data_IF_257968792846
#
_entry.id   IF_257968792846
#
_cell.length_a   1.000
_cell.length_b   1.000
_cell.length_c   1.000
_cell.angle_alpha   90.00
_cell.angle_beta   90.00
_cell.angle_gamma   90.00
#
_symmetry.space_group_name_H-M   'P 1'
#
loop_
_entity.id
_entity.type
_entity.pdbx_description
1 polymer ?
#
# COMPACT_ATOMS: atom_id res chain seq x y z
N UNK A 1 8.66 9.90 25.54
CA UNK A 1 8.63 8.91 24.53
C UNK A 1 8.90 9.25 23.58
N UNK A 2 10.13 9.31 22.82
CA UNK A 2 10.70 10.28 21.11
C UNK A 2 9.64 9.75 20.50
N UNK A 3 9.48 10.88 19.38
CA UNK A 3 8.59 10.41 18.55
C UNK A 3 9.12 9.75 16.96
N UNK A 4 9.19 8.43 16.99
CA UNK A 4 10.19 7.21 15.67
C UNK A 4 9.79 7.92 14.66
N UNK A 5 8.78 8.71 14.79
CA UNK A 5 8.50 9.68 12.85
C UNK A 5 9.52 10.54 12.68
N UNK A 6 10.21 10.86 13.62
CA UNK A 6 11.27 12.23 12.97
C UNK A 6 12.83 11.96 13.08
N UNK A 7 13.17 10.13 13.47
CA UNK A 7 14.64 9.77 13.68
C UNK A 7 15.07 10.24 12.57
N UNK A 8 16.02 10.82 12.24
CA UNK A 8 16.54 11.01 11.09
C UNK A 8 17.00 9.43 10.11
N UNK A 9 17.27 9.43 8.62
CA UNK A 9 17.81 8.89 8.04
C UNK A 9 18.80 8.61 7.82
N UNK A 10 19.50 7.18 8.62
CA UNK A 10 21.04 7.48 9.03
C UNK A 10 21.74 6.76 7.78
N UNK A 11 22.16 7.46 7.06
CA UNK A 11 22.94 6.71 5.57
C UNK A 11 23.62 5.91 6.29
N UNK A 12 23.75 4.57 6.11
CA UNK A 12 24.74 3.49 5.92
C UNK A 12 25.88 3.31 5.36
N UNK A 13 27.07 3.61 5.94
CA UNK A 13 28.34 3.40 4.57
C UNK A 13 28.47 1.96 4.54
N UNK A 14 28.82 2.28 2.72
CA UNK A 14 28.93 0.76 2.26
C UNK A 14 28.32 0.08 1.41
N UNK A 15 27.57 0.37 0.72
CA UNK A 15 26.25 -0.20 -0.21
C UNK A 15 26.71 -1.09 -0.36
N UNK A 16 27.91 -0.97 -1.63
CA UNK A 16 28.81 -1.93 -2.22
C UNK A 16 28.63 -3.38 -1.78
N UNK A 17 29.36 -3.22 -0.70
CA UNK A 17 29.16 -4.54 0.40
C UNK A 17 28.05 -5.56 0.65
N UNK A 18 27.25 -4.69 1.30
CA UNK A 18 25.85 -4.77 1.59
C UNK A 18 25.08 -5.28 0.95
N UNK A 19 24.77 -4.46 -0.40
CA UNK A 19 24.03 -4.98 -1.52
C UNK A 19 25.01 -6.03 -2.36
N UNK A 20 26.01 -6.82 -2.33
CA UNK A 20 26.73 -7.97 -2.69
C UNK A 20 25.43 -9.06 -2.04
N UNK A 21 25.79 -8.79 -0.77
CA UNK A 21 25.38 -9.60 0.11
C UNK A 21 23.48 -9.68 0.28
N UNK A 22 23.13 -8.71 0.00
CA UNK A 22 20.97 -8.71 -0.18
C UNK A 22 21.25 -9.51 -1.95
N UNK A 23 21.92 -8.99 -2.96
CA UNK A 23 21.90 -9.94 -4.13
C UNK A 23 22.20 -11.38 -3.59
N UNK A 24 23.15 -11.80 -2.89
CA UNK A 24 23.14 -13.77 -3.22
C UNK A 24 22.04 -13.62 -1.83
N UNK A 25 21.88 -13.46 -1.10
CA UNK A 25 20.63 -13.70 -0.45
C UNK A 25 19.48 -14.42 -1.35
N UNK A 26 18.96 -12.98 -1.93
CA UNK A 26 17.68 -13.20 -2.90
C UNK A 26 18.22 -14.08 -3.50
N UNK A 27 19.11 -14.53 -4.29
CA UNK A 27 19.47 -15.33 -5.10
C UNK A 27 19.15 -16.79 -5.20
N UNK A 28 19.86 -16.84 -3.19
CA UNK A 28 19.66 -18.21 -3.07
C UNK A 28 17.91 -18.40 -1.80
N UNK A 29 17.33 -17.51 -1.96
CA UNK A 29 15.97 -16.99 -0.99
C UNK A 29 15.06 -17.62 -2.40
N UNK A 30 14.91 -17.13 -3.42
CA UNK A 30 14.37 -16.99 -4.77
C UNK A 30 13.85 -18.98 -4.77
N UNK A 31 14.87 -20.05 -4.45
CA UNK A 31 14.32 -21.08 -4.44
C UNK A 31 13.20 -21.98 -4.05
N UNK A 32 13.75 -21.40 -2.75
CA UNK A 32 12.74 -22.54 -1.28
C UNK A 32 10.99 -21.84 -1.92
N UNK A 33 11.05 -20.24 -1.53
CA UNK A 33 10.08 -19.66 -1.79
C UNK A 33 9.14 -19.67 -2.70
N UNK A 34 9.99 -20.33 -4.35
CA UNK A 34 8.94 -20.61 -5.76
C UNK A 34 8.46 -22.07 -5.70
N UNK A 35 9.62 -23.12 -4.77
CA UNK A 35 8.36 -24.09 -4.66
C UNK A 35 7.35 -24.33 -3.77
N UNK A 36 7.44 -23.78 -2.50
CA UNK A 36 6.73 -23.68 -1.33
C UNK A 36 5.35 -22.91 -2.19
N UNK A 37 5.54 -21.61 -2.86
CA UNK A 37 4.38 -20.68 -2.84
C UNK A 37 4.53 -20.11 -4.13
N UNK A 38 4.07 -20.32 -5.53
CA UNK A 38 4.38 -20.14 -6.36
C UNK A 38 4.32 -18.32 -6.76
N UNK A 39 3.86 -17.80 -5.55
CA UNK A 39 2.63 -16.50 -6.11
C UNK A 39 3.83 -15.72 -5.27
N UNK A 40 4.85 -15.92 -4.50
CA UNK A 40 6.33 -15.21 -3.80
C UNK A 40 6.91 -13.97 -4.91
N UNK A 41 6.97 -15.03 -6.35
CA UNK A 41 7.68 -13.90 -7.21
C UNK A 41 6.83 -13.01 -7.43
N UNK A 42 5.61 -12.61 -7.06
CA UNK A 42 4.77 -11.57 -7.25
C UNK A 42 5.67 -10.40 -6.33
N UNK A 43 5.93 -10.78 -5.59
CA UNK A 43 6.73 -9.32 -4.50
C UNK A 43 7.76 -8.80 -5.51
N UNK A 44 8.41 -9.28 -6.78
CA UNK A 44 9.46 -8.59 -7.45
C UNK A 44 8.54 -8.53 -8.45
N UNK A 45 7.49 -8.61 -8.94
CA UNK A 45 6.47 -8.80 -10.21
C UNK A 45 6.46 -7.12 -10.04
N UNK A 46 5.90 -6.60 -12.05
CA UNK A 46 5.75 -5.43 -11.97
C UNK A 46 4.36 -5.32 -11.58
N UNK A 47 3.41 -4.15 -11.16
CA UNK A 47 2.74 -3.48 -10.76
C UNK A 47 1.41 -4.04 -11.10
N UNK A 48 1.84 -4.19 -12.84
CA UNK A 48 0.67 -5.11 -14.13
C UNK A 48 -0.12 -6.13 -13.31
N UNK A 49 1.20 -7.11 -13.22
CA UNK A 49 1.11 -8.20 -12.63
C UNK A 49 0.65 -8.47 -11.34
N UNK A 50 0.78 -7.52 -10.44
CA UNK A 50 0.53 -7.97 -9.16
C UNK A 50 -1.12 -8.16 -9.44
N UNK A 51 -1.74 -6.57 -9.24
CA UNK A 51 -3.06 -6.10 -10.02
C UNK A 51 -3.97 -7.15 -10.90
N UNK A 52 -3.06 -8.08 -11.35
CA UNK A 52 -3.81 -8.74 -12.87
C UNK A 52 -4.30 -10.00 -12.05
N UNK A 53 -3.10 -10.18 -10.64
CA UNK A 53 -2.76 -11.43 -10.20
C UNK A 53 -4.01 -11.34 -9.23
N UNK A 54 -4.51 -9.92 -8.13
CA UNK A 54 -5.44 -9.97 -7.40
C UNK A 54 -7.04 -10.14 -8.19
N UNK A 55 -6.96 -9.61 -9.61
CA UNK A 55 -8.39 -9.66 -10.15
C UNK A 55 -8.69 -11.33 -10.27
N UNK A 56 -7.78 -11.91 -10.84
CA UNK A 56 -7.19 -13.50 -11.25
C UNK A 56 -8.33 -14.20 -9.50
N UNK A 57 -7.76 -13.83 -8.69
CA UNK A 57 -7.88 -14.50 -7.47
C UNK A 57 -9.30 -14.20 -6.48
N UNK A 58 -9.35 -13.10 -7.15
CA UNK A 58 -10.71 -12.24 -6.61
C UNK A 58 -12.30 -13.14 -7.41
N UNK A 59 -11.97 -13.40 -8.18
CA UNK A 59 -12.81 -14.63 -9.36
C UNK A 59 -12.61 -15.67 -8.66
N UNK A 60 -11.63 -16.37 -8.56
CA UNK A 60 -12.05 -17.92 -7.66
C UNK A 60 -11.86 -17.60 -6.33
N UNK A 61 -11.90 -17.07 -5.22
CA UNK A 61 -11.49 -16.62 -3.70
C UNK A 61 -12.95 -15.77 -3.72
N UNK A 62 -13.93 -15.91 -3.00
CA UNK A 62 -14.90 -15.41 -2.90
C UNK A 62 -14.62 -14.03 -1.46
N UNK A 63 -13.53 -14.68 -0.79
CA UNK A 63 -13.38 -13.97 0.33
C UNK A 63 -11.89 -13.56 1.05
N UNK A 64 -11.67 -12.44 1.98
CA UNK A 64 -10.74 -11.94 1.63
C UNK A 64 -10.15 -11.55 3.34
N UNK A 65 -8.65 -12.05 3.49
CA UNK A 65 -8.05 -11.52 4.46
C UNK A 65 -6.97 -10.39 4.25
N UNK A 66 -6.92 -9.03 4.83
CA UNK A 66 -5.78 -8.24 4.33
C UNK A 66 -5.47 -7.77 6.08
N UNK A 67 -4.31 -7.53 5.82
CA UNK A 67 -3.57 -7.38 7.32
C UNK A 67 -2.55 -6.78 6.95
N UNK A 68 -1.40 -6.01 8.06
CA UNK A 68 -0.54 -4.95 8.15
C UNK A 68 0.44 -4.92 9.53
N UNK A 69 1.14 -5.43 9.58
CA UNK A 69 2.21 -5.61 10.88
C UNK A 69 2.82 -3.92 11.04
N UNK A 70 2.48 -3.88 12.72
CA UNK A 70 2.44 -3.38 13.49
C UNK A 70 3.91 -2.43 13.31
N UNK A 71 4.41 -1.30 12.82
CA UNK A 71 5.90 -1.07 13.35
C UNK A 71 6.54 -1.65 12.51
N UNK A 72 6.57 -2.56 11.72
CA UNK A 72 7.19 -3.88 11.42
C UNK A 72 8.97 -3.54 10.82
N UNK A 73 9.28 -3.12 10.77
CA UNK A 73 10.87 -2.76 10.51
C UNK A 73 11.40 -2.33 11.43
N UNK A 74 11.02 -1.70 13.00
CA UNK A 74 11.78 -1.01 13.91
C UNK A 74 11.11 -2.53 14.86
N UNK A 75 10.65 -2.99 14.25
CA UNK A 75 10.04 -4.40 15.88
C UNK A 75 10.55 -5.69 15.45
N UNK A 76 11.48 -6.07 14.18
CA UNK A 76 12.12 -7.32 14.17
C UNK A 76 13.86 -7.20 15.09
N UNK A 77 12.90 -8.43 15.75
CA UNK A 77 13.96 -8.83 16.21
C UNK A 77 15.19 -9.31 16.07
N UNK A 78 16.83 -9.02 16.75
CA UNK A 78 17.64 -9.35 15.69
C UNK A 78 18.61 -10.79 16.00
N UNK A 79 18.23 -11.41 17.51
CA UNK A 79 18.53 -12.92 17.27
C UNK A 79 17.43 -13.75 16.72
N UNK A 80 16.37 -13.30 16.77
CA UNK A 80 15.04 -14.32 15.58
C UNK A 80 15.32 -14.17 14.31
N UNK A 81 15.63 -12.96 13.86
CA UNK A 81 16.16 -12.97 12.50
C UNK A 81 17.58 -13.50 12.26
N UNK A 82 18.77 -13.98 12.98
CA UNK A 82 19.71 -14.20 12.91
C UNK A 82 19.68 -15.71 12.48
N UNK A 83 18.47 -16.37 13.42
CA UNK A 83 18.36 -18.14 13.99
C UNK A 83 17.50 -18.26 12.68
N UNK A 84 16.62 -17.48 11.91
CA UNK A 84 16.17 -18.06 10.92
C UNK A 84 16.57 -17.62 9.59
N UNK A 85 17.69 -16.86 9.72
CA UNK A 85 19.06 -16.91 8.41
C UNK A 85 19.94 -18.11 8.74
N UNK A 86 20.11 -18.06 9.94
CA UNK A 86 21.32 -19.43 10.08
C UNK A 86 20.43 -20.93 9.21
N UNK A 87 19.33 -20.94 9.78
CA UNK A 87 18.26 -22.25 9.32
C UNK A 87 18.24 -22.21 7.99
N UNK A 88 18.38 -20.65 7.23
CA UNK A 88 17.83 -20.80 5.69
C UNK A 88 19.27 -20.59 4.71
N UNK A 89 20.68 -20.60 5.94
CA UNK A 89 21.55 -20.49 4.89
C UNK A 89 22.40 -21.93 5.26
N UNK A 90 22.03 -22.65 6.34
CA UNK A 90 22.31 -24.40 6.55
C UNK A 90 21.73 -24.81 5.25
N UNK A 91 20.34 -25.02 4.95
CA UNK A 91 19.65 -25.17 4.25
C UNK A 91 19.89 -25.64 2.99
N UNK A 92 21.07 -24.39 2.32
CA UNK A 92 20.91 -24.44 1.31
C UNK A 92 22.36 -24.29 0.50
N UNK A 93 23.18 -25.06 1.28
CA UNK A 93 24.73 -25.75 0.62
C UNK A 93 25.50 -24.33 0.63
N UNK A 94 25.49 -23.32 1.39
CA UNK A 94 26.76 -21.82 0.89
C UNK A 94 27.84 -22.40 1.11
N UNK A 95 28.68 -21.63 0.20
CA UNK A 95 30.38 -21.64 0.60
C UNK A 95 30.67 -21.47 2.18
N UNK A 96 31.81 -22.02 2.56
CA UNK A 96 32.29 -21.73 3.84
C UNK A 96 32.69 -20.19 3.68
N UNK A 97 33.27 -19.76 2.93
CA UNK A 97 33.53 -18.37 2.94
C UNK A 97 32.17 -17.22 2.93
N UNK A 98 31.42 -17.89 2.55
CA UNK A 98 30.02 -17.00 2.51
C UNK A 98 29.47 -16.61 3.73
N UNK A 99 28.96 -18.14 4.13
CA UNK A 99 28.46 -18.14 5.85
C UNK A 99 29.60 -17.06 6.68
N UNK A 100 30.91 -17.34 6.64
CA UNK A 100 31.79 -17.03 7.40
C UNK A 100 31.74 -15.40 7.21
N UNK A 101 31.40 -14.56 6.12
CA UNK A 101 30.62 -12.99 5.44
C UNK A 101 29.89 -12.81 6.12
N UNK A 102 28.52 -13.50 6.26
CA UNK A 102 27.38 -13.31 6.78
C UNK A 102 27.54 -13.17 8.12
N UNK A 103 28.44 -14.03 8.66
CA UNK A 103 28.37 -13.80 10.57
C UNK A 103 28.92 -13.14 10.95
N UNK A 104 30.25 -12.54 10.34
CA UNK A 104 30.94 -11.19 10.51
C UNK A 104 29.98 -9.74 10.96
N UNK A 105 29.80 -10.04 9.16
CA UNK A 105 29.11 -8.38 8.86
C UNK A 105 27.51 -7.99 8.98
N UNK A 106 26.96 -8.74 9.49
CA UNK A 106 25.66 -9.08 9.46
C UNK A 106 25.35 -8.64 11.05
N UNK A 107 26.17 -8.95 11.90
CA UNK A 107 25.33 -8.57 13.64
C UNK A 107 26.39 -6.74 13.52
N UNK A 108 27.72 -6.97 12.67
CA UNK A 108 28.04 -5.67 12.73
C UNK A 108 26.90 -4.47 11.93
N UNK A 109 26.35 -5.19 10.57
CA UNK A 109 25.41 -3.72 10.22
C UNK A 109 23.76 -3.79 11.11
N UNK A 110 23.53 -4.40 11.88
CA UNK A 110 22.38 -4.89 12.47
C UNK A 110 22.74 -3.78 14.27
N UNK A 111 23.45 -4.09 14.58
CA UNK A 111 24.00 -2.77 15.19
C UNK A 111 24.23 -1.28 15.44
N UNK A 112 23.69 -1.04 13.75
CA UNK A 112 23.37 0.24 13.51
C UNK A 112 22.28 0.72 13.47
N UNK A 113 21.16 -0.16 13.63
CA UNK A 113 19.86 0.66 14.07
C UNK A 113 19.93 1.25 15.65
N UNK A 114 19.09 2.22 15.67
CA UNK A 114 18.99 3.35 16.58
C UNK A 114 18.09 2.55 18.07
N UNK A 115 17.42 1.50 17.87
CA UNK A 115 16.94 0.52 19.18
C UNK A 115 18.18 -0.99 18.99
N UNK A 116 19.02 -0.78 20.66
CA UNK A 116 19.22 -2.15 20.57
C UNK A 116 18.93 -3.26 20.64
N UNK A 117 19.49 -4.03 19.67
CA UNK A 117 18.79 -5.80 19.46
C UNK A 117 17.26 -5.19 18.57
N UNK A 118 16.82 -4.48 18.74
CA UNK A 118 15.58 -4.40 17.72
C UNK A 118 15.76 -3.36 16.81
N UNK A 119 14.92 -4.05 15.37
CA UNK A 119 14.63 -2.90 14.35
C UNK A 119 16.10 -3.01 13.30
N UNK A 120 15.72 -2.67 11.72
CA UNK A 120 16.77 -2.52 10.80
C UNK A 120 16.88 -1.30 10.39
N UNK A 121 18.36 -1.14 10.20
CA UNK A 121 19.00 0.61 9.89
C UNK A 121 18.34 0.93 8.34
N UNK A 122 17.15 1.80 8.55
CA UNK A 122 16.61 1.85 6.89
C UNK A 122 17.86 2.54 6.23
N UNK A 123 17.02 2.43 4.91
CA UNK A 123 18.14 3.47 3.52
C UNK A 123 18.47 1.89 2.85
N UNK A 124 18.74 0.97 3.25
CA UNK A 124 19.78 0.01 1.80
C UNK A 124 18.61 -1.03 1.80
N UNK A 125 18.85 -1.45 0.46
CA UNK A 125 18.85 -2.55 0.00
C UNK A 125 18.40 -4.27 0.57
N UNK A 126 19.64 -4.29 1.61
CA UNK A 126 19.74 -5.32 2.37
C UNK A 126 18.69 -5.23 3.53
N UNK A 127 18.19 -4.22 4.01
CA UNK A 127 16.70 -4.23 5.34
C UNK A 127 15.84 -4.67 4.45
N UNK A 128 15.34 -4.48 3.47
CA UNK A 128 14.04 -4.85 2.18
C UNK A 128 14.16 -6.34 2.05
N UNK A 129 15.63 -7.22 2.09
CA UNK A 129 15.82 -8.44 1.83
C UNK A 129 15.53 -9.02 3.32
N UNK A 130 16.47 -8.83 4.33
CA UNK A 130 16.50 -9.00 5.62
C UNK A 130 14.87 -9.08 6.13
N UNK A 131 13.74 -8.18 6.38
CA UNK A 131 12.68 -8.05 6.65
C UNK A 131 11.77 -9.33 5.82
N UNK A 132 12.12 -9.20 4.31
CA UNK A 132 11.25 -10.52 3.66
C UNK A 132 11.79 -11.80 4.21
N UNK A 133 12.98 -11.86 4.78
CA UNK A 133 13.32 -13.66 5.29
C UNK A 133 12.56 -13.32 6.98
N UNK A 134 12.41 -12.81 7.84
CA UNK A 134 12.10 -12.70 9.22
C UNK A 134 10.09 -13.60 8.88
N UNK A 135 9.75 -13.12 7.76
CA UNK A 135 8.19 -13.42 8.08
C UNK A 135 7.88 -14.81 7.14
N UNK A 136 9.34 -15.71 6.90
CA UNK A 136 9.19 -16.82 5.87
C UNK A 136 8.62 -17.91 6.74
N UNK A 137 8.51 -17.78 7.86
CA UNK A 137 7.85 -18.90 8.62
C UNK A 137 6.46 -18.93 8.60
N UNK A 138 5.99 -17.85 8.89
CA UNK A 138 4.53 -16.86 8.54
C UNK A 138 4.46 -17.66 7.03
N UNK A 139 5.00 -17.09 6.31
CA UNK A 139 4.76 -17.23 4.54
C UNK A 139 3.86 -18.53 4.70
N UNK A 140 5.12 -19.80 5.49
CA UNK A 140 4.91 -20.90 5.36
C UNK A 140 3.69 -21.97 5.56
N UNK A 141 3.52 -21.23 6.73
CA UNK A 141 2.21 -22.00 7.08
C UNK A 141 0.84 -21.73 6.47
N UNK A 142 0.81 -20.59 5.80
CA UNK A 142 -0.18 -19.84 5.26
C UNK A 142 -0.50 -20.90 3.96
N UNK A 143 -1.20 -21.59 4.47
CA UNK A 143 -1.69 -22.65 2.76
C UNK A 143 -2.37 -22.53 1.80
N UNK A 144 -3.24 -21.04 1.79
CA UNK A 144 -4.11 -20.37 1.00
C UNK A 144 -3.19 -19.44 0.08
N UNK A 145 -3.55 -19.38 -1.14
CA UNK A 145 -2.90 -18.36 -1.94
C UNK A 145 -2.90 -16.89 -1.30
N UNK A 146 -1.95 -15.76 -1.33
CA UNK A 146 -2.02 -14.76 -0.92
C UNK A 146 -0.92 -14.20 -1.33
N UNK A 147 -0.85 -12.71 -1.39
CA UNK A 147 0.16 -11.78 -2.13
C UNK A 147 1.02 -10.44 -0.64
N UNK A 148 2.07 -10.85 -0.85
CA UNK A 148 2.50 -10.29 0.40
C UNK A 148 3.35 -9.08 -0.15
N UNK A 149 3.52 -7.74 0.49
CA UNK A 149 4.31 -6.62 -0.08
C UNK A 149 5.17 -6.37 1.00
N UNK A 150 6.56 -6.93 1.66
CA UNK A 150 6.79 -6.68 3.01
C UNK A 150 6.28 -7.26 4.00
N UNK A 151 5.69 -6.34 4.72
CA UNK A 151 4.35 -6.51 6.21
C UNK A 151 2.80 -6.32 5.71
N UNK A 152 2.55 -6.16 4.40
CA UNK A 152 1.27 -6.21 3.89
C UNK A 152 0.60 -7.25 2.99
N UNK A 153 0.10 -7.87 3.48
CA UNK A 153 -1.03 -9.16 2.98
C UNK A 153 -2.06 -9.39 2.54
N UNK A 154 -2.48 -9.52 1.56
CA UNK A 154 -3.97 -10.03 0.93
C UNK A 154 -3.76 -11.31 0.81
N UNK A 155 -5.05 -12.33 1.73
CA UNK A 155 -4.65 -13.45 1.72
C UNK A 155 -6.18 -14.19 0.98
N UNK A 156 -5.79 -14.52 0.42
CA UNK A 156 -7.57 -15.18 -0.70
C UNK A 156 -8.37 -16.48 0.02
N UNK A 157 -9.26 -16.67 0.51
CA UNK A 157 -10.29 -17.11 0.98
C UNK A 157 -11.14 -17.46 0.51
N UNK A 158 -11.85 -19.28 0.76
CA UNK A 158 -13.03 -19.69 0.15
C UNK A 158 -14.27 -19.47 0.64
N UNK A 159 -14.22 -19.32 2.50
CA UNK A 159 -15.38 -18.92 2.29
C UNK A 159 -15.44 -18.15 3.74
N UNK A 160 -16.58 -17.70 4.76
CA UNK A 160 -16.98 -16.47 5.48
C UNK A 160 -15.84 -16.80 6.76
N UNK A 161 -16.10 -18.03 7.30
CA UNK A 161 -15.19 -18.37 8.50
C UNK A 161 -13.95 -18.41 7.98
N UNK A 162 -13.03 -18.95 7.10
CA UNK A 162 -11.79 -18.81 6.78
C UNK A 162 -10.93 -17.71 7.16
N UNK A 163 -11.06 -16.45 6.56
CA UNK A 163 -10.75 -15.33 7.16
C UNK A 163 -9.96 -15.62 8.97
N UNK A 164 -11.24 -15.70 9.60
CA UNK A 164 -10.81 -15.49 11.27
C UNK A 164 -10.09 -16.80 11.57
N UNK A 165 -10.27 -18.09 11.00
CA UNK A 165 -9.42 -19.08 11.01
C UNK A 165 -8.34 -19.08 11.32
N UNK A 166 -7.36 -18.25 9.79
CA UNK A 166 -6.53 -17.99 9.70
C UNK A 166 -5.54 -17.42 10.30
N UNK A 167 -6.27 -16.49 11.10
CA UNK A 167 -5.89 -15.05 11.45
C UNK A 167 -5.48 -16.00 13.02
N UNK A 168 -6.61 -16.37 13.71
CA UNK A 168 -6.57 -17.14 15.42
C UNK A 168 -5.60 -18.63 15.10
N UNK A 169 -5.44 -19.19 14.13
CA UNK A 169 -4.64 -20.61 14.04
C UNK A 169 -3.85 -20.60 13.74
N UNK A 170 -3.05 -19.38 12.61
CA UNK A 170 -2.34 -19.42 12.24
C UNK A 170 -1.33 -17.81 12.35
N UNK A 171 -1.94 -16.73 11.69
CA UNK A 171 -0.91 -15.58 11.88
C UNK A 171 -0.71 -14.66 13.76
N UNK A 172 -1.67 -15.10 14.41
CA UNK A 172 -1.53 -14.34 15.69
C UNK A 172 -0.52 -15.44 16.28
N UNK A 173 -0.75 -16.88 16.40
CA UNK A 173 0.32 -17.61 16.69
C UNK A 173 1.87 -17.19 16.43
N UNK A 174 1.71 -16.99 15.28
CA UNK A 174 3.67 -16.71 14.77
C UNK A 174 3.80 -15.77 14.46
N UNK A 175 2.87 -14.51 14.69
CA UNK A 175 3.33 -13.09 14.57
C UNK A 175 4.08 -13.00 16.44
N UNK A 176 3.11 -13.75 17.06
CA UNK A 176 3.46 -13.81 18.97
C UNK A 176 4.88 -14.42 18.76
N UNK A 177 5.37 -15.48 18.05
CA UNK A 177 6.70 -16.38 18.46
C UNK A 177 7.48 -15.19 17.17
N UNK A 178 7.07 -14.56 16.49
CA UNK A 178 8.26 -13.95 16.13
C UNK A 178 8.20 -12.09 16.70
N UNK A 179 7.76 -12.01 17.95
CA UNK A 179 7.46 -10.44 18.97
C UNK A 179 7.02 -9.35 17.86
N UNK A 180 5.90 -10.09 16.86
CA UNK A 180 5.34 -9.15 15.91
C UNK A 180 4.42 -8.54 16.45
N UNK A 181 3.50 -7.52 16.14
CA UNK A 181 2.12 -7.19 16.41
C UNK A 181 1.24 -6.71 15.07
N UNK A 182 -0.29 -7.49 15.03
CA UNK A 182 -0.95 -6.97 14.09
C UNK A 182 -1.68 -5.41 14.30
N UNK A 183 -1.22 -4.84 13.45
CA UNK A 183 -1.81 -3.22 13.33
C UNK A 183 -3.56 -3.06 12.78
N UNK A 184 -4.16 -2.97 14.00
CA UNK A 184 -5.66 -3.49 14.09
C UNK A 184 -6.55 -2.76 12.83
N UNK A 185 -5.69 -1.15 13.33
CA UNK A 185 -6.64 -0.12 12.58
C UNK A 185 -6.67 -0.56 10.66
N UNK A 186 -5.80 -1.56 10.69
CA UNK A 186 -5.71 -1.91 9.16
C UNK A 186 -5.93 -3.05 8.75
N UNK A 187 -6.56 -4.29 9.90
CA UNK A 187 -6.98 -5.53 9.78
C UNK A 187 -8.19 -5.46 9.09
N UNK A 188 -8.63 -5.80 8.64
CA UNK A 188 -9.96 -5.91 7.10
C UNK A 188 -9.85 -7.44 6.67
N UNK A 189 -11.47 -8.07 6.83
CA UNK A 189 -11.76 -8.89 6.36
C UNK A 189 -12.72 -9.11 5.64
N UNK A 190 -13.65 -9.71 4.31
CA UNK A 190 -14.58 -9.93 3.94
C UNK A 190 -14.72 -10.44 2.55
N UNK A 191 -16.03 -10.51 1.69
CA UNK A 191 -15.95 -10.31 0.48
C UNK A 191 -15.94 -9.52 -0.51
N UNK A 192 -15.02 -10.08 -1.47
CA UNK A 192 -14.46 -9.37 -2.37
C UNK A 192 -15.86 -8.85 -3.61
N UNK A 193 -15.65 -8.01 -4.36
CA UNK A 193 -16.80 -7.35 -4.57
C UNK A 193 -18.06 -6.47 -3.92
N UNK A 194 -17.83 -6.70 -2.33
CA UNK A 194 -18.84 -6.14 -1.78
C UNK A 194 -18.23 -5.41 -0.83
N UNK A 195 -17.02 -5.71 -0.30
CA UNK A 195 -16.29 -4.80 0.57
C UNK A 195 -15.09 -4.32 -0.03
N UNK A 196 -14.63 -2.62 0.41
CA UNK A 196 -13.56 -2.21 0.15
C UNK A 196 -12.34 -2.75 0.75
N UNK A 197 -11.08 -2.68 -0.38
CA UNK A 197 -9.97 -3.21 -0.19
C UNK A 197 -9.20 -2.25 -0.68
N UNK A 198 -8.27 -1.62 0.92
CA UNK A 198 -6.85 -0.52 0.54
C UNK A 198 -5.40 -1.45 0.42
N UNK A 199 -5.05 -1.84 -0.73
CA UNK A 199 -3.74 -2.88 -0.69
C UNK A 199 -2.73 -1.48 -1.51
N UNK A 200 -1.40 -1.80 -1.20
CA UNK A 200 -1.06 -1.13 -1.93
C UNK A 200 -0.95 0.53 -2.35
N UNK A 201 -1.70 0.96 -1.55
CA UNK A 201 -2.15 2.50 -2.56
C UNK A 201 -2.82 2.26 -2.87
N UNK A 202 -3.60 1.58 -3.51
CA UNK A 202 -4.94 1.15 -4.63
C UNK A 202 -6.09 0.67 -3.79
N UNK A 203 -7.31 1.42 -3.83
CA UNK A 203 -8.77 0.91 -3.87
C UNK A 203 -9.05 -0.28 -4.68
N UNK A 204 -9.34 -1.57 -4.49
CA UNK A 204 -10.06 -2.33 -5.12
C UNK A 204 -11.68 -2.71 -4.63
N UNK A 205 -11.99 -2.58 -5.64
CA UNK A 205 -13.73 -2.70 -4.94
C UNK A 205 -14.55 -3.21 -6.73
N UNK A 206 -15.56 -4.09 -6.87
CA UNK A 206 -16.14 -4.35 -7.82
C UNK A 206 -15.38 -5.19 -9.15
N UNK A 207 -14.06 -5.27 -8.99
CA UNK A 207 -13.14 -5.86 -9.71
C UNK A 207 -12.42 -4.92 -10.31
N UNK A 208 -12.26 -3.68 -10.01
CA UNK A 208 -11.92 -2.08 -10.01
C UNK A 208 -10.95 -1.61 -9.29
N UNK A 209 -9.46 -1.22 -9.95
CA UNK A 209 -8.85 -0.34 -8.98
C UNK A 209 -8.94 0.94 -9.37
N UNK A 210 -8.66 1.69 -7.91
CA UNK A 210 -8.27 3.42 -8.09
C UNK A 210 -7.44 3.89 -7.40
N UNK A 211 -7.00 5.25 -7.40
CA UNK A 211 -6.40 5.39 -6.40
C UNK A 211 -6.73 5.74 -4.90
N UNK A 212 -6.26 5.68 -3.67
CA UNK A 212 -6.78 5.57 -2.29
C UNK A 212 -6.29 7.36 -2.18
N UNK A 213 -7.47 7.79 -1.90
CA UNK A 213 -7.59 9.17 -1.52
C UNK A 213 -6.66 10.04 -0.48
N UNK A 214 -5.98 8.91 0.00
CA UNK A 214 -4.71 9.05 1.30
C UNK A 214 -3.83 9.46 0.21
N UNK A 215 -3.26 8.82 -0.69
CA UNK A 215 -2.39 8.55 -1.75
C UNK A 215 -2.27 9.67 -2.58
N UNK A 216 -3.48 10.65 -2.72
CA UNK A 216 -3.84 11.75 -3.80
C UNK A 216 -3.61 12.56 -3.09
N UNK A 217 -3.80 12.79 -1.86
CA UNK A 217 -3.21 13.41 -0.82
C UNK A 217 -1.76 14.06 -0.25
N UNK A 218 -0.99 12.58 -0.28
CA UNK A 218 0.01 12.81 0.15
C UNK A 218 1.09 13.35 -1.08
N UNK A 219 0.35 12.98 -2.26
CA UNK A 219 0.98 13.03 -3.78
C UNK A 219 1.25 14.95 -3.51
N UNK A 220 -0.31 15.40 -3.48
CA UNK A 220 -0.11 16.75 -3.42
C UNK A 220 0.54 17.68 -2.52
N UNK A 221 0.73 17.19 -1.45
CA UNK A 221 1.47 17.40 -0.24
C UNK A 221 3.06 17.49 -0.29
N UNK A 222 3.32 16.30 -1.23
CA UNK A 222 4.64 16.58 -1.92
C UNK A 222 5.09 17.71 -3.23
N UNK A 223 4.28 18.07 -3.68
CA UNK A 223 3.79 19.04 -5.13
C UNK A 223 3.58 20.44 -3.80
N UNK A 224 3.06 20.47 -2.98
CA UNK A 224 2.94 21.66 -1.96
C UNK A 224 4.77 21.93 -1.45
N UNK A 225 5.10 20.98 -0.89
CA UNK A 225 6.18 21.49 -0.58
C UNK A 225 7.71 21.57 -1.78
N UNK A 226 7.32 21.70 -2.27
CA UNK A 226 8.56 21.41 -3.73
C UNK A 226 8.39 22.65 -4.21
N UNK A 227 6.81 23.16 -4.05
CA UNK A 227 6.26 24.93 -4.94
C UNK A 227 6.46 25.81 -3.63
N UNK A 228 6.99 25.51 -2.88
CA UNK A 228 6.73 26.50 -1.37
C UNK A 228 7.89 27.43 -1.83
N UNK A 229 6.94 28.94 -0.97
CA UNK A 229 7.67 29.89 -1.54
C UNK A 229 8.78 30.35 -0.96
N UNK A 230 9.09 29.81 0.53
CA UNK A 230 10.57 29.84 1.14
C UNK A 230 12.01 30.07 0.76
N UNK A 231 11.86 28.91 -0.55
CA UNK A 231 13.41 28.63 -0.60
C UNK A 231 13.13 28.92 -2.29
N UNK A 232 13.43 29.99 -2.46
CA UNK A 232 13.75 30.36 -4.02
C UNK A 232 14.64 29.51 -4.63
N UNK A 233 14.32 28.93 -5.46
CA UNK A 233 15.30 27.66 -6.47
C UNK A 233 15.23 28.20 -8.08
N UNK A 234 16.13 27.81 -8.84
CA UNK A 234 15.86 27.91 -10.46
C UNK A 234 14.87 27.59 -10.67
N UNK A 235 13.86 27.90 -11.85
CA UNK A 235 12.90 27.48 -12.96
C UNK A 235 13.36 25.61 -13.26
N UNK A 236 14.59 25.74 -13.86
CA UNK A 236 15.18 24.58 -13.98
C UNK A 236 14.85 23.30 -13.04
N UNK A 237 15.26 23.28 -11.80
CA UNK A 237 15.82 22.88 -10.84
C UNK A 237 13.84 22.54 -10.13
N UNK A 238 12.75 23.29 -10.24
CA UNK A 238 11.73 23.00 -9.83
C UNK A 238 11.07 22.04 -10.83
N UNK A 239 11.22 22.37 -11.96
CA UNK A 239 10.78 21.44 -12.84
C UNK A 239 11.28 20.23 -13.12
N UNK A 240 12.53 19.62 -12.98
CA UNK A 240 13.09 18.36 -12.83
C UNK A 240 12.78 17.55 -11.26
N UNK A 241 12.08 18.83 -10.29
CA UNK A 241 11.78 17.57 -8.90
C UNK A 241 10.48 17.36 -9.01
N UNK A 242 9.88 18.52 -9.73
CA UNK A 242 8.00 18.13 -9.98
C UNK A 242 8.17 17.10 -11.28
N UNK A 243 9.31 16.74 -11.80
CA UNK A 243 9.04 15.61 -13.09
C UNK A 243 9.54 14.74 -12.47
N UNK A 244 10.51 14.21 -11.61
CA UNK A 244 10.89 13.22 -11.03
C UNK A 244 8.96 12.75 -9.78
N UNK A 245 8.75 13.39 -9.24
CA UNK A 245 7.21 12.77 -8.53
C UNK A 245 6.68 12.50 -9.78
N UNK A 246 6.56 13.42 -10.29
CA UNK A 246 5.20 13.09 -11.53
C UNK A 246 5.46 11.62 -12.25
N UNK A 247 6.60 11.56 -12.86
CA UNK A 247 6.93 10.27 -13.20
C UNK A 247 7.22 9.28 -12.45
N UNK A 248 7.24 9.42 -10.53
CA UNK A 248 7.29 8.34 -10.07
C UNK A 248 5.91 7.78 -9.60
N UNK A 249 4.98 8.71 -9.55
CA UNK A 249 3.84 8.41 -8.82
C UNK A 249 2.92 7.85 -10.57
N UNK A 250 2.82 8.81 -11.62
CA UNK A 250 2.25 8.17 -12.95
C UNK A 250 2.29 6.81 -13.00
N UNK A 251 3.62 6.44 -13.23
CA UNK A 251 4.48 5.24 -13.56
C UNK A 251 3.68 3.75 -12.46
N UNK A 252 3.76 4.17 -11.29
CA UNK A 252 3.14 3.54 -10.59
C UNK A 252 1.47 3.41 -10.40
N UNK A 253 0.40 4.00 -10.71
CA UNK A 253 -0.69 4.53 -10.81
C UNK A 253 -1.36 4.27 -12.06
N UNK A 254 -0.54 4.31 -13.00
CA UNK A 254 -1.19 4.20 -13.90
C UNK A 254 -1.93 3.04 -15.02
N UNK A 255 -2.01 1.98 -14.11
CA UNK A 255 -2.77 0.80 -14.11
C UNK A 255 -4.09 0.79 -14.26
N UNK A 256 -4.54 2.05 -12.50
CA UNK A 256 -5.48 1.89 -12.37
C UNK A 256 -7.01 2.80 -13.15
N UNK A 257 -8.15 2.64 -12.77
CA UNK A 257 -8.68 3.66 -13.36
C UNK A 257 -8.86 5.21 -12.25
N UNK A 258 -8.09 5.84 -13.12
CA UNK A 258 -7.51 6.95 -12.14
C UNK A 258 -7.38 8.38 -13.33
N UNK A 259 -7.59 8.26 -14.80
CA UNK A 259 -8.38 9.28 -15.66
C UNK A 259 -8.09 10.60 -14.74
N UNK A 260 -9.34 10.66 -14.31
CA UNK A 260 -10.02 12.20 -13.85
C UNK A 260 -9.20 12.38 -12.69
N UNK A 261 -8.90 11.32 -11.62
CA UNK A 261 -7.62 12.13 -10.57
C UNK A 261 -6.16 12.25 -11.44
N UNK A 262 -5.65 11.73 -12.48
CA UNK A 262 -4.50 12.59 -13.43
C UNK A 262 -4.96 13.62 -13.52
N UNK A 263 -5.98 13.69 -14.50
CA UNK A 263 -6.39 15.23 -15.00
C UNK A 263 -6.39 16.41 -13.71
N UNK A 264 -7.34 16.44 -12.79
CA UNK A 264 -7.09 17.08 -11.23
C UNK A 264 -6.02 17.49 -10.71
N UNK A 265 -4.95 16.18 -10.97
CA UNK A 265 -3.74 16.39 -10.34
C UNK A 265 -3.01 17.13 -11.13
N UNK A 266 -2.70 16.81 -12.49
CA UNK A 266 -1.84 18.07 -13.50
C UNK A 266 -2.58 19.42 -13.44
N UNK A 267 -3.64 19.91 -13.02
CA UNK A 267 -4.16 20.89 -13.04
C UNK A 267 -4.29 21.84 -11.84
N UNK A 268 -3.96 21.24 -10.88
CA UNK A 268 -3.17 21.22 -9.64
C UNK A 268 -1.69 21.29 -9.65
N UNK A 269 -0.98 20.55 -10.00
CA UNK A 269 0.52 20.57 -10.30
C UNK A 269 0.60 21.99 -10.90
N UNK A 270 0.14 22.30 -12.16
CA UNK A 270 0.02 23.73 -13.08
C UNK A 270 -0.38 25.07 -12.24
N UNK A 271 -1.21 24.77 -11.75
CA UNK A 271 -1.53 26.03 -10.64
C UNK A 271 -0.54 25.96 -9.79
N UNK A 272 -0.03 25.32 -8.64
CA UNK A 272 1.02 25.45 -7.98
C UNK A 272 2.42 26.14 -8.66
N UNK A 273 2.95 25.66 -9.96
CA UNK A 273 3.90 25.68 -10.74
C UNK A 273 3.70 27.35 -10.82
N UNK A 274 2.59 28.00 -11.53
CA UNK A 274 2.34 29.04 -11.98
C UNK A 274 2.60 29.91 -10.60
N UNK A 275 1.75 29.48 -9.76
CA UNK A 275 1.94 30.07 -8.54
C UNK A 275 3.28 30.65 -7.82
N UNK A 276 3.95 29.67 -8.19
CA UNK A 276 5.75 29.77 -7.87
C UNK A 276 6.23 30.77 -8.39
N UNK A 277 6.20 30.24 -9.98
CA UNK A 277 6.92 31.36 -11.11
C UNK A 277 6.81 32.89 -10.49
N UNK A 278 5.18 33.00 -10.34
CA UNK A 278 4.64 34.50 -10.43
C UNK A 278 5.57 35.19 -9.71
N UNK A 279 5.54 34.78 -8.23
CA UNK A 279 5.68 34.77 -7.12
C UNK A 279 7.38 35.46 -6.92
N UNK A 280 8.10 34.78 -7.89
CA UNK A 280 9.50 34.81 -7.49
C UNK A 280 9.99 36.00 -8.59
N UNK A 281 9.36 35.86 -9.61
CA UNK A 281 9.27 37.01 -10.40
C UNK A 281 8.59 38.99 -10.20
N UNK A 282 8.02 38.63 -8.67
CA UNK A 282 7.43 39.74 -8.35
C UNK A 282 6.30 40.55 -9.13
N UNK A 283 5.79 39.53 -9.98
CA UNK A 283 4.45 39.58 -10.81
C UNK A 283 2.87 39.85 -10.18
N UNK A 284 2.11 40.48 -10.14
CA UNK A 284 0.68 40.19 -9.37
C UNK A 284 0.21 39.05 -10.36
N UNK A 285 -0.48 38.79 -9.04
CA UNK A 285 -0.98 36.72 -9.30
C UNK A 285 -2.41 36.94 -10.30
N UNK A 286 -3.35 38.16 -10.76
CA UNK A 286 -3.91 37.85 -11.74
C UNK A 286 -3.48 37.60 -12.55
N UNK A 287 -2.70 38.05 -13.25
CA UNK A 287 -2.12 38.33 -14.54
C UNK A 287 -1.28 37.16 -14.77
N UNK A 288 -1.15 35.81 -13.96
CA UNK A 288 -0.35 35.19 -13.92
C UNK A 288 -0.84 33.62 -15.17
N UNK A 289 -1.86 34.03 -15.09
CA UNK A 289 -2.58 32.55 -16.04
C UNK A 289 -2.61 32.98 -17.90
N UNK A 290 -2.53 34.42 -18.08
CA UNK A 290 -2.44 35.10 -19.19
C UNK A 290 -1.04 35.04 -19.62
N UNK A 291 -0.11 35.04 -18.84
CA UNK A 291 1.67 35.29 -19.42
C UNK A 291 1.75 33.54 -18.98
N UNK A 292 1.24 32.75 -18.42
CA UNK A 292 1.96 31.42 -18.10
C UNK A 292 0.96 30.20 -18.70
N UNK A 293 0.32 30.34 -19.77
CA UNK A 293 -0.27 29.59 -20.71
C UNK A 293 -0.30 27.67 -20.29
N UNK A 294 -0.92 26.90 -20.62
CA UNK A 294 -0.71 25.41 -20.88
C UNK A 294 0.53 25.43 -21.31
N UNK A 295 0.14 25.80 -22.90
CA UNK A 295 1.37 25.94 -23.84
C UNK A 295 2.78 26.13 -23.64
N UNK A 296 2.83 27.29 -22.67
CA UNK A 296 3.90 28.17 -21.85
C UNK A 296 4.71 26.79 -20.74
N UNK A 297 3.85 26.42 -20.09
CA UNK A 297 4.17 25.23 -19.32
C UNK A 297 4.65 23.99 -19.95
N UNK A 298 4.00 23.64 -20.89
CA UNK A 298 4.54 22.46 -21.60
C UNK A 298 5.90 22.71 -22.30
N UNK A 299 5.90 23.70 -22.88
CA UNK A 299 7.30 24.39 -23.59
C UNK A 299 8.82 24.19 -22.61
N UNK A 300 8.31 24.28 -21.49
CA UNK A 300 8.95 24.35 -19.64
C UNK A 300 9.55 22.74 -19.63
N UNK A 301 9.07 21.86 -20.51
CA UNK A 301 9.31 20.51 -20.71
C UNK A 301 8.44 19.29 -19.03
N UNK A 302 7.63 20.21 -18.79
CA UNK A 302 7.01 19.89 -17.39
C UNK A 302 6.17 18.44 -17.63
N UNK A 303 6.18 17.58 -17.15
CA UNK A 303 5.38 15.94 -17.48
C UNK A 303 4.05 16.56 -17.31
N UNK A 304 3.35 15.38 -18.04
CA UNK A 304 1.89 15.25 -17.74
C UNK A 304 1.54 13.44 -17.06
N UNK A 305 0.57 13.81 -16.26
CA UNK A 305 0.03 12.41 -15.40
C UNK A 305 -0.56 11.71 -16.32
N UNK A 306 -1.15 12.19 -17.59
CA UNK A 306 -2.67 12.41 -18.11
C UNK A 306 -1.33 11.51 -19.45
N UNK A 307 -0.92 11.78 -19.69
CA UNK A 307 0.40 11.62 -20.66
C UNK A 307 0.80 10.26 -20.76
N UNK A 308 1.12 10.30 -19.28
CA UNK A 308 1.99 8.91 -19.29
C UNK A 308 1.06 8.07 -19.19
N UNK A 309 -0.20 8.01 -18.91
CA UNK A 309 -1.31 7.56 -18.94
C UNK A 309 -1.56 6.76 -20.06
N UNK A 310 -1.73 8.04 -20.96
CA UNK A 310 -2.35 7.29 -22.49
C UNK A 310 -0.86 6.67 -23.08
N UNK A 311 0.24 6.81 -23.22
CA UNK A 311 1.50 6.67 -23.63
C UNK A 311 1.14 4.55 -23.12
N UNK A 312 0.71 4.48 -21.78
CA UNK A 312 0.17 3.25 -21.59
C UNK A 312 -0.85 2.35 -22.49
N UNK A 313 -2.05 3.13 -22.30
CA UNK A 313 -3.16 3.03 -22.97
C UNK A 313 -2.39 2.32 -24.54
N UNK A 314 -1.92 3.63 -24.94
CA UNK A 314 -1.64 2.98 -26.85
C UNK A 314 -1.07 1.98 -26.71
N UNK A 315 -0.16 1.88 -25.77
CA UNK A 315 0.77 0.12 -26.03
C UNK A 315 0.14 -0.79 -25.96
N UNK A 316 -0.48 -0.96 -24.85
CA UNK A 316 -1.13 -1.91 -24.52
C UNK A 316 -2.75 -2.20 -25.42
N UNK A 317 -3.33 -1.69 -26.10
CA UNK A 317 -4.65 -1.51 -26.32
C UNK A 317 -5.51 -1.73 -24.86
N UNK A 318 -6.50 -0.95 -24.49
CA UNK A 318 -7.01 -0.91 -23.15
C UNK A 318 -7.53 -2.69 -22.57
N UNK A 319 -7.24 -3.19 -22.65
CA UNK A 319 -7.15 -4.53 -22.13
C UNK A 319 -8.09 -4.34 -21.03
N UNK A 320 -7.82 -3.30 -19.66
CA UNK A 320 -8.24 -3.57 -18.58
C UNK A 320 -9.36 -2.42 -18.78
N UNK A 321 -9.94 -1.31 -19.65
CA UNK A 321 -11.06 -0.75 -19.97
C UNK A 321 -11.98 -1.11 -20.87
N UNK A 322 -11.51 -2.01 -21.84
CA UNK A 322 -12.49 -3.16 -22.88
C UNK A 322 -13.10 -4.13 -21.56
N UNK A 323 -11.83 -4.85 -20.91
CA UNK A 323 -12.86 -5.40 -19.79
C UNK A 323 -13.94 -5.09 -18.79
N UNK A 324 -13.16 -3.58 -18.50
CA UNK A 324 -14.77 -2.95 -17.81
C UNK A 324 -15.75 -2.74 -18.25
N UNK A 325 -15.19 -2.07 -19.18
CA UNK A 325 -16.76 -1.66 -20.51
C UNK A 325 -17.40 -2.90 -20.76
N UNK A 326 -17.12 -3.76 -20.85
CA UNK A 326 -17.85 -4.89 -21.40
C UNK A 326 -18.56 -5.54 -20.03
N UNK A 327 -18.30 -5.42 -18.58
CA UNK A 327 -18.46 -5.59 -17.60
C UNK A 327 -19.99 -4.97 -17.19
N UNK A 328 -19.75 -3.72 -17.36
CA UNK A 328 -20.42 -2.54 -17.08
C UNK A 328 -21.62 -2.86 -18.02
N UNK A 329 -21.60 -3.40 -19.41
CA UNK A 329 -22.55 -3.69 -20.36
C UNK A 329 -23.63 -4.95 -19.58
N UNK A 330 -22.89 -5.63 -19.42
CA UNK A 330 -23.49 -6.90 -18.39
C UNK A 330 -24.51 -6.73 -17.26
N UNK A 331 -24.04 -5.92 -16.29
CA UNK A 331 -24.21 -5.22 -14.96
C UNK A 331 -25.18 -4.70 -15.69
N UNK A 332 -27.00 -4.95 -15.23
CA UNK A 332 -27.64 -3.94 -15.07
C UNK A 332 -27.75 -2.33 -14.75
N UNK A 333 -26.62 -1.83 -14.56
CA UNK A 333 -26.12 -0.44 -14.16
C UNK A 333 -26.34 0.23 -15.22
N UNK A 334 -26.29 0.28 -16.56
CA UNK A 334 -26.69 1.01 -17.75
C UNK A 334 -27.88 2.16 -17.38
N UNK A 335 -28.72 1.62 -16.84
CA UNK A 335 -29.56 3.38 -16.80
C UNK A 335 -29.31 3.96 -15.53
N UNK A 336 -28.45 3.83 -14.13
CA UNK A 336 -28.22 4.86 -13.44
C UNK A 336 -26.83 5.65 -13.71
N UNK A 337 -25.62 5.50 -14.18
CA UNK A 337 -24.20 5.67 -14.91
C UNK A 337 -24.55 6.81 -16.23
N UNK A 338 -25.55 6.62 -16.92
CA UNK A 338 -26.04 7.91 -17.63
C UNK A 338 -26.19 9.09 -17.74
N UNK A 339 -27.16 8.96 -16.74
CA UNK A 339 -27.83 9.96 -16.58
C UNK A 339 -27.75 11.38 -15.28
N UNK A 340 -26.04 10.62 -14.93
CA UNK A 340 -25.65 12.34 -13.85
C UNK A 340 -24.12 12.15 -13.73
N UNK A 341 -23.70 13.05 -14.20
CA UNK A 341 -22.18 13.98 -14.08
C UNK A 341 -21.49 13.79 -13.05
N UNK A 342 -20.48 13.18 -13.37
CA UNK A 342 -19.52 12.25 -12.76
C UNK A 342 -18.60 13.12 -11.90
N UNK A 343 -19.00 14.54 -11.41
CA UNK A 343 -18.08 15.08 -10.66
C UNK A 343 -18.39 15.35 -9.33
N UNK A 344 -19.45 14.70 -8.90
CA UNK A 344 -19.46 14.76 -7.00
C UNK A 344 -19.66 13.50 -6.27
N UNK A 345 -19.43 12.32 -7.17
CA UNK A 345 -19.40 11.16 -6.78
C UNK A 345 -18.95 10.02 -5.87
N UNK A 346 -17.85 10.68 -5.78
CA UNK A 346 -16.40 10.09 -4.82
C UNK A 346 -17.00 10.31 -4.07
N UNK A 347 -17.52 11.53 -3.03
CA UNK A 347 -17.59 12.15 -2.19
C UNK A 347 -19.73 11.26 -2.01
N UNK A 348 -20.67 11.10 -2.74
CA UNK A 348 -21.90 10.17 -2.65
C UNK A 348 -21.38 8.64 -2.10
N UNK A 349 -20.71 8.10 -2.97
CA UNK A 349 -20.20 6.76 -2.31
C UNK A 349 -19.36 6.75 -1.56
N UNK A 350 -18.49 7.56 -0.44
CA UNK A 350 -18.75 7.49 0.63
C UNK A 350 -19.36 7.91 1.42
N UNK A 351 -20.27 9.14 1.54
CA UNK A 351 -22.02 9.33 1.80
C UNK A 351 -22.45 8.16 1.80
N UNK A 352 -22.89 7.20 1.36
CA UNK A 352 -23.76 6.02 1.05
C UNK A 352 -23.35 5.16 1.83
N UNK A 353 -21.91 4.55 1.77
CA UNK A 353 -21.67 3.84 2.37
C UNK A 353 -21.81 4.16 3.74
N UNK A 354 -21.07 5.05 4.09
CA UNK A 354 -21.10 5.95 5.65
C UNK A 354 -22.73 5.77 6.23
N UNK A 355 -23.89 6.47 5.27
CA UNK A 355 -25.16 6.14 5.80
C UNK A 355 -25.50 5.16 5.88
N UNK A 356 -24.98 3.75 5.16
CA UNK A 356 -25.34 2.19 5.58
C UNK A 356 -25.31 1.37 6.49
N UNK A 357 -23.12 1.79 6.90
CA UNK A 357 -22.93 1.51 8.05
C UNK A 357 -23.75 2.40 9.30
N UNK A 358 -23.93 3.28 9.20
CA UNK A 358 -24.66 4.45 10.40
C UNK A 358 -25.73 3.69 10.59
N UNK A 359 -26.79 3.23 9.55
CA UNK A 359 -27.70 2.54 9.72
C UNK A 359 -27.56 1.26 10.07
N UNK A 360 -26.72 0.29 9.95
CA UNK A 360 -26.60 -1.04 10.77
C UNK A 360 -25.85 -0.92 11.82
N UNK A 361 -25.42 -0.10 12.29
CA UNK A 361 -24.75 0.55 13.51
C UNK A 361 -26.15 0.45 14.52
N UNK A 362 -27.21 1.66 13.60
CA UNK A 362 -28.58 2.13 14.68
C UNK A 362 -29.14 0.99 14.65
N UNK A 363 -29.61 -0.10 13.42
CA UNK A 363 -30.35 -1.46 13.74
C UNK A 363 -29.22 -1.81 15.15
N UNK A 364 -27.86 -2.40 15.14
CA UNK A 364 -27.52 -2.99 16.31
C UNK A 364 -27.64 -2.30 17.17
N UNK A 365 -27.68 -0.56 17.76
CA UNK A 365 -28.21 -0.26 18.97
C UNK A 365 -29.65 -0.61 19.48
N UNK A 366 -30.46 -0.40 18.62
CA UNK A 366 -31.84 -0.94 18.83
C UNK A 366 -31.99 -2.32 19.25
N UNK A 367 -31.37 -2.92 18.49
CA UNK A 367 -31.02 -4.25 19.01
C UNK A 367 -30.95 -4.65 20.50
N UNK A 368 -29.73 -4.14 20.82
CA UNK A 368 -28.99 -4.09 22.23
C UNK A 368 -29.94 -3.57 23.10
N UNK A 369 -30.29 -2.40 23.07
CA UNK A 369 -31.70 -1.22 23.86
C UNK A 369 -32.29 -2.24 24.08
N UNK A 370 -33.41 -2.99 22.90
CA UNK A 370 -34.23 -4.48 23.42
C UNK A 370 -33.86 -5.66 23.91
N UNK A 371 -32.45 -6.06 24.19
CA UNK A 371 -31.75 -6.77 24.75
C UNK A 371 -31.76 -6.34 26.21
N UNK A 372 -31.48 -5.33 26.53
CA UNK A 372 -31.55 -4.40 27.92
C UNK A 372 -32.53 -4.46 28.48
N UNK A 373 -33.84 -3.98 27.93
CA UNK A 373 -35.02 -4.20 27.82
C UNK A 373 -35.47 -4.97 28.42
N UNK A 374 -34.83 -6.31 27.99
CA UNK A 374 -35.32 -7.81 28.24
C UNK A 374 -34.74 -7.98 29.78
N UNK A 375 -33.57 -7.79 29.93
CA UNK A 375 -32.63 -7.81 30.93
C UNK A 375 -33.40 -7.22 32.18
N UNK A 376 -33.43 -6.14 32.18
CA UNK A 376 -34.36 -5.49 33.09
C UNK A 376 -35.70 -5.79 33.13
N UNK A 377 -36.60 -6.51 32.66
CA UNK A 377 -37.41 -6.61 33.05
C UNK A 377 -37.20 -8.16 33.63
N UNK A 378 -36.69 -9.22 32.97
CA UNK A 378 -36.32 -10.09 34.13
C UNK A 378 -35.20 -9.98 35.22
N UNK A 379 -34.67 -8.78 36.08
CA UNK A 379 -34.38 -8.16 37.18
C UNK A 379 -35.20 -7.87 38.10
N UNK A 380 -36.42 -7.13 37.41
CA UNK A 380 -37.41 -6.48 38.46
C UNK A 380 -38.43 -7.40 38.44
N UNK A 381 -38.76 -9.01 37.77
CA UNK A 381 -39.71 -9.93 38.30
C UNK A 381 -38.93 -10.72 39.24
N UNK A 382 -37.62 -10.75 39.93
CA UNK A 382 -37.11 -11.33 41.02
C UNK A 382 -37.22 -10.41 41.90
N UNK A 383 -38.42 -11.07 42.73
CA UNK A 383 -38.48 -10.14 44.03
C UNK A 383 -37.80 -11.01 45.23
N UNK A 384 -37.33 -9.98 45.85
CA UNK A 384 -36.28 -10.53 47.07
C UNK A 384 -36.93 -11.10 47.77
N UNK A 385 -38.26 -11.56 48.04
CA UNK A 385 -38.44 -12.44 49.01
C UNK A 385 -39.15 -13.42 48.90
N UNK A 386 -38.49 -14.66 48.70
CA UNK A 386 -39.24 -15.71 49.08
C UNK A 386 -37.45 -17.07 49.22
#
# INVERSE_FOLDING_TARGET
>A
MANINQLPYFQVPNTKKMNKIARFLLKKVKIPLKETHPYHYLIFARQDKRLAYIQKMSKKYKYFLRLDIEKYYPSINHKILLEILEKEIFKNNLSRRLKQIIKKELPLFLKQSPINNLGLPLGNYLVWVLAGFYLLSLDSKIKRPFLRIQDDYLIFCKNKKEPEKILKEIIEPELERLELKININKLNSGKFHQNLIEFMGFRYYAGIFTISEKKIEEFKNKIVKITHLTKKKPEKTIIKLLNNKILGFGHYYKFAFCRQNFEKLDAFIRKRLRRYLIKNKNQKQKIGNLILTNEAIKKMSLKSLIEIKEKYTRKKGDIFQKKIKNRYKTCNLKNNFQRQNLEGKGHYYEQKMILEELRRLTDLIKKLERRIVKIEKKLDGKNPNE
#
